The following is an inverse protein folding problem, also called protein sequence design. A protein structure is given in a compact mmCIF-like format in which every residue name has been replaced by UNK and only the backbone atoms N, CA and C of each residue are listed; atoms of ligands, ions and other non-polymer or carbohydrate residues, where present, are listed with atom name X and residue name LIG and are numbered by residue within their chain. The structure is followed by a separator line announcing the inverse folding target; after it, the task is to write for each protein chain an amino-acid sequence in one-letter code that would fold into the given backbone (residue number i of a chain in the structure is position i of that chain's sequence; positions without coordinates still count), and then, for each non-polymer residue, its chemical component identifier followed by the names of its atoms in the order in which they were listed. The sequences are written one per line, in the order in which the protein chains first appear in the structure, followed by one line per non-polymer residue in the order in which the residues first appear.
data_IF_820198319029
#
_entry.id   IF_820198319029
#
_cell.length_a   1.000
_cell.length_b   1.000
_cell.length_c   1.000
_cell.angle_alpha   90.00
_cell.angle_beta   90.00
_cell.angle_gamma   90.00
#
_symmetry.space_group_name_H-M   'P 1'
#
loop_
_entity.id
_entity.type
_entity.pdbx_description
1 polymer ?
#
# COMPACT_ATOMS: atom_id res chain seq x y z
N UNK A 1 -22.64 1.28 -3.07
CA UNK A 1 -21.44 0.74 -3.50
C UNK A 1 -21.38 -0.53 -3.08
N UNK A 2 -20.63 -1.29 -3.61
CA UNK A 2 -20.87 -2.67 -3.50
C UNK A 2 -20.15 -3.26 -2.13
N UNK A 3 -20.73 -4.21 -1.54
CA UNK A 3 -20.25 -4.84 -0.24
C UNK A 3 -19.61 -5.80 -0.28
N UNK A 4 -18.78 -6.59 0.64
CA UNK A 4 -18.13 -8.11 0.84
C UNK A 4 -19.37 -8.73 0.26
N UNK A 5 -20.80 -9.34 1.30
CA UNK A 5 -21.60 -9.69 0.57
C UNK A 5 -21.76 -9.94 -0.92
N UNK A 6 -22.24 -8.87 -1.11
CA UNK A 6 -22.25 -7.99 -2.69
C UNK A 6 -21.21 -9.10 -3.43
N UNK A 7 -19.88 -9.03 -3.49
CA UNK A 7 -18.78 -10.14 -4.35
C UNK A 7 -18.82 -11.09 -4.21
N UNK A 8 -19.27 -11.47 -2.71
CA UNK A 8 -19.55 -13.04 -2.74
C UNK A 8 -20.95 -13.97 -3.35
N UNK A 9 -21.35 -12.93 -3.03
CA UNK A 9 -22.90 -13.37 -4.25
C UNK A 9 -22.68 -13.75 -5.29
N UNK A 10 -21.95 -12.54 -6.30
CA UNK A 10 -21.27 -12.38 -7.12
C UNK A 10 -21.04 -13.59 -8.10
N UNK A 11 -19.65 -14.03 -6.71
CA UNK A 11 -19.01 -14.83 -7.50
C UNK A 11 -19.24 -16.57 -7.46
N UNK A 12 -20.35 -16.39 -6.31
CA UNK A 12 -21.51 -17.64 -5.87
C UNK A 12 -22.00 -17.83 -7.64
N UNK A 13 -22.69 -16.72 -8.00
CA UNK A 13 -23.36 -17.12 -9.17
C UNK A 13 -22.90 -17.33 -10.33
N UNK A 14 -21.54 -16.72 -10.22
CA UNK A 14 -20.20 -17.24 -11.48
C UNK A 14 -20.06 -18.75 -11.51
N UNK A 15 -19.79 -18.94 -10.05
CA UNK A 15 -19.56 -20.64 -10.18
C UNK A 15 -20.82 -21.30 -10.33
N UNK A 16 -21.58 -20.79 -10.17
CA UNK A 16 -23.32 -21.26 -10.25
C UNK A 16 -22.88 -22.66 -9.16
N UNK A 17 -22.45 -22.21 -7.40
CA UNK A 17 -22.43 -23.09 -6.52
C UNK A 17 -22.82 -22.22 -5.23
N UNK A 18 -23.52 -23.06 -4.44
CA UNK A 18 -23.71 -22.21 -2.96
C UNK A 18 -22.96 -22.73 -2.22
N UNK A 19 -22.36 -23.89 -2.06
CA UNK A 19 -21.34 -24.90 -1.28
C UNK A 19 -19.91 -24.60 -0.96
N UNK A 20 -19.88 -23.25 -1.85
CA UNK A 20 -18.19 -22.48 -1.60
C UNK A 20 -18.19 -21.29 -0.60
N UNK A 21 -18.75 -20.87 0.29
CA UNK A 21 -19.06 -19.98 0.60
C UNK A 21 -17.78 -19.43 1.37
N UNK A 22 -17.59 -20.23 1.78
CA UNK A 22 -16.32 -20.12 3.02
C UNK A 22 -15.34 -19.90 2.21
N UNK A 23 -14.92 -20.47 1.16
CA UNK A 23 -13.89 -21.03 0.22
C UNK A 23 -13.91 -19.27 -0.84
N UNK A 24 -14.84 -19.09 -0.82
CA UNK A 24 -15.44 -17.50 -1.67
C UNK A 24 -14.41 -16.31 -0.91
N UNK A 25 -15.52 -16.73 0.56
CA UNK A 25 -14.35 -15.29 1.42
C UNK A 25 -12.92 -15.20 1.36
N UNK A 26 -12.52 -16.64 1.80
CA UNK A 26 -11.14 -17.38 1.51
C UNK A 26 -10.15 -16.52 0.39
N UNK A 27 -10.00 -16.56 -0.59
CA UNK A 27 -9.97 -16.25 -2.23
C UNK A 27 -10.19 -14.73 -2.20
N UNK A 28 -11.06 -14.08 -1.71
CA UNK A 28 -11.35 -12.86 -1.46
C UNK A 28 -10.70 -11.89 -0.66
N UNK A 29 -9.75 -12.54 0.43
CA UNK A 29 -8.93 -12.04 1.54
C UNK A 29 -7.62 -12.21 0.79
N UNK A 30 -7.25 -13.84 0.16
CA UNK A 30 -5.98 -14.31 -0.37
C UNK A 30 -5.48 -13.42 -2.07
N UNK A 31 -6.81 -12.82 -2.55
CA UNK A 31 -6.74 -12.11 -3.38
C UNK A 31 -6.12 -10.63 -3.03
N UNK A 32 -7.21 -9.84 -2.32
CA UNK A 32 -6.49 -8.64 -1.91
C UNK A 32 -5.09 -8.60 -0.85
N UNK A 33 -4.94 -9.12 -0.13
CA UNK A 33 -3.18 -9.99 0.11
C UNK A 33 -2.34 -9.61 -0.73
N UNK A 34 -2.62 -10.85 -1.38
CA UNK A 34 -1.88 -10.47 -3.14
C UNK A 34 -1.69 -9.02 -3.26
N UNK A 35 -2.30 -8.03 -3.70
CA UNK A 35 -2.62 -6.94 -4.22
C UNK A 35 -2.29 -6.00 -3.05
N UNK A 36 -2.40 -5.86 -1.85
CA UNK A 36 -1.74 -4.81 -0.68
C UNK A 36 -0.52 -3.79 -0.67
N UNK A 37 0.20 -4.34 -1.21
CA UNK A 37 1.11 -3.97 -1.56
C UNK A 37 1.74 -3.11 -2.46
N UNK A 38 1.03 -3.63 -3.59
CA UNK A 38 0.84 -2.57 -4.42
C UNK A 38 0.12 -1.34 -4.71
N UNK A 39 1.09 -0.14 -5.26
CA UNK A 39 0.54 1.44 -4.83
C UNK A 39 -0.63 1.61 -6.08
N UNK A 40 -1.54 1.59 -5.39
CA UNK A 40 -2.98 2.00 -6.00
C UNK A 40 -3.34 3.49 -4.94
N UNK A 41 -3.94 4.81 -6.49
CA UNK A 41 -4.34 5.53 -6.07
C UNK A 41 -5.36 5.66 -4.52
N UNK A 42 -6.16 4.56 -4.42
CA UNK A 42 -7.29 4.47 -3.35
C UNK A 42 -6.56 3.42 -2.38
N UNK A 43 -5.43 3.16 -1.98
CA UNK A 43 -4.62 2.53 -0.91
C UNK A 43 -3.34 3.69 -0.58
N UNK A 44 -3.27 4.63 -1.01
CA UNK A 44 -2.32 5.53 -0.28
C UNK A 44 -2.74 6.37 0.85
N UNK A 45 -1.96 6.26 2.00
CA UNK A 45 -1.93 7.35 3.26
C UNK A 45 -0.60 7.98 2.95
N UNK A 46 -1.14 9.42 4.28
CA UNK A 46 -0.06 9.57 4.80
C UNK A 46 -0.16 9.77 6.49
N UNK A 47 1.18 9.72 6.89
CA UNK A 47 1.06 9.84 8.46
C UNK A 47 2.48 11.58 8.60
N UNK A 48 2.11 11.62 10.28
CA UNK A 48 2.79 12.54 10.31
C UNK A 48 3.27 12.67 11.90
N UNK A 49 4.42 12.96 12.12
CA UNK A 49 4.68 13.29 13.46
C UNK A 49 6.03 14.42 13.93
N UNK A 50 6.19 14.74 15.26
CA UNK A 50 7.34 15.54 15.29
C UNK A 50 8.23 14.96 16.14
N UNK A 51 9.41 15.21 15.50
CA UNK A 51 10.70 14.51 16.23
C UNK A 51 10.93 15.23 17.80
N UNK A 52 11.40 14.21 18.81
CA UNK A 52 12.27 14.30 19.83
C UNK A 52 13.65 14.39 20.14
N UNK A 53 13.85 15.63 20.51
CA UNK A 53 15.75 15.50 20.41
C UNK A 53 16.44 14.36 20.49
N UNK A 54 17.24 13.79 20.03
CA UNK A 54 18.43 12.83 19.79
C UNK A 54 17.57 11.14 19.67
N UNK A 55 16.02 11.44 19.58
CA UNK A 55 15.38 10.41 19.59
C UNK A 55 15.54 10.04 17.76
N UNK A 56 15.55 8.83 17.35
CA UNK A 56 16.44 8.29 16.28
C UNK A 56 15.33 7.50 15.99
N UNK A 57 14.12 6.99 16.33
CA UNK A 57 13.46 5.48 16.44
C UNK A 57 12.17 5.80 16.81
N UNK A 58 11.07 5.78 15.53
CA UNK A 58 9.82 5.87 15.87
C UNK A 58 9.07 4.98 14.65
N UNK A 59 8.53 4.55 15.78
CA UNK A 59 6.78 3.42 15.78
C UNK A 59 6.80 4.02 14.35
N UNK A 60 6.04 2.91 13.74
CA UNK A 60 5.57 2.94 12.18
C UNK A 60 4.11 2.33 12.26
N UNK A 61 2.90 3.38 12.03
CA UNK A 61 1.21 2.71 12.29
C UNK A 61 1.49 1.21 11.42
N UNK A 62 0.93 0.27 12.08
CA UNK A 62 0.81 -0.99 11.77
C UNK A 62 0.01 -1.37 10.28
N UNK A 63 -1.35 -0.31 9.49
CA UNK A 63 -1.25 0.12 8.52
C UNK A 63 -0.54 0.31 7.32
N UNK A 64 0.57 0.90 7.49
CA UNK A 64 1.63 1.14 6.71
C UNK A 64 2.39 -0.12 5.82
N UNK A 65 2.75 -0.65 4.94
CA UNK A 65 2.83 -1.73 4.06
C UNK A 65 4.46 -1.31 3.55
N UNK A 66 4.25 -0.55 2.67
CA UNK A 66 5.54 -0.39 1.37
C UNK A 66 5.26 0.94 1.15
N UNK A 67 6.48 1.27 0.02
CA UNK A 67 6.19 2.37 -0.89
C UNK A 67 6.68 3.91 -0.51
N UNK A 68 7.15 3.98 0.86
CA UNK A 68 7.62 4.99 2.12
C UNK A 68 8.60 6.53 1.16
N UNK A 69 7.93 7.28 1.25
CA UNK A 69 8.46 8.37 0.96
C UNK A 69 8.36 9.58 1.86
N UNK A 70 9.25 10.17 2.29
CA UNK A 70 9.89 10.52 3.74
C UNK A 70 9.93 12.06 3.50
N UNK A 71 9.32 12.71 4.08
CA UNK A 71 10.09 14.59 3.93
C UNK A 71 10.12 14.90 5.08
N UNK A 72 10.56 16.09 5.63
CA UNK A 72 10.85 16.57 6.81
C UNK A 72 10.37 18.53 6.62
N UNK A 73 10.13 18.78 7.58
CA UNK A 73 9.51 20.16 7.57
C UNK A 73 10.39 21.04 8.60
N UNK A 74 11.04 21.91 8.44
CA UNK A 74 12.16 22.65 9.54
C UNK A 74 11.47 24.54 9.27
N UNK A 75 11.04 24.91 10.00
CA UNK A 75 10.25 26.30 9.73
C UNK A 75 9.13 26.13 8.57
N UNK A 76 9.41 26.72 7.56
CA UNK A 76 8.81 26.59 6.35
C UNK A 76 9.20 26.02 4.97
N UNK A 77 10.30 25.05 5.46
CA UNK A 77 11.06 24.32 4.35
C UNK A 77 10.53 23.01 4.45
N UNK A 78 10.03 22.47 2.85
CA UNK A 78 9.91 20.81 3.14
C UNK A 78 11.14 20.91 2.50
N UNK A 79 11.64 19.69 2.52
CA UNK A 79 12.30 18.79 1.88
C UNK A 79 12.55 16.96 2.14
N UNK A 80 13.47 16.32 0.91
CA UNK A 80 12.59 15.02 0.95
C UNK A 80 13.81 14.09 1.72
N UNK A 81 13.45 13.02 2.83
CA UNK A 81 14.78 12.15 3.14
C UNK A 81 15.03 10.80 2.18
N UNK A 82 16.85 11.10 2.14
CA UNK A 82 16.95 10.07 1.30
C UNK A 82 17.16 8.99 2.16
N UNK A 83 16.16 7.61 1.39
CA UNK A 83 15.97 6.02 1.87
C UNK A 83 18.10 5.75 1.78
N UNK A 84 17.95 4.79 3.04
CA UNK A 84 19.13 4.27 3.16
C UNK A 84 18.92 2.99 4.14
N UNK A 85 19.91 2.08 3.82
CA UNK A 85 19.95 1.06 4.57
C UNK A 85 20.57 1.26 6.12
N UNK A 86 20.08 0.34 6.90
CA UNK A 86 19.90 0.13 8.27
C UNK A 86 21.44 0.26 8.13
N UNK A 87 22.38 -0.57 8.18
CA UNK A 87 23.34 -1.33 8.05
C UNK A 87 24.72 0.32 7.21
N UNK A 88 24.13 0.36 6.69
CA UNK A 88 24.70 2.10 6.04
C UNK A 88 24.48 3.37 7.49
N UNK A 89 23.78 3.21 7.65
CA UNK A 89 23.41 4.43 8.78
C UNK A 89 24.30 3.69 9.83
N UNK A 90 24.28 2.91 10.20
CA UNK A 90 25.37 2.18 11.46
C UNK A 90 26.63 2.62 11.18
N UNK A 91 27.29 2.23 10.22
CA UNK A 91 28.61 2.63 9.79
C UNK A 91 28.99 3.92 9.71
N UNK A 92 28.18 4.80 9.71
CA UNK A 92 28.18 6.21 9.42
C UNK A 92 27.81 6.90 11.04
N UNK A 93 27.42 6.46 11.63
CA UNK A 93 27.04 6.94 13.15
C UNK A 93 28.17 6.60 14.09
N UNK A 94 28.96 5.65 13.84
CA UNK A 94 30.01 5.50 14.09
C UNK A 94 30.74 6.46 14.39
N UNK A 95 30.51 7.70 13.81
CA UNK A 95 31.07 9.29 13.63
C UNK A 95 30.47 10.27 14.88
N UNK A 96 29.56 9.30 15.66
CA UNK A 96 29.09 10.32 16.87
C UNK A 96 28.52 11.77 16.84
N UNK A 97 27.79 11.75 15.25
CA UNK A 97 27.18 12.58 14.91
C UNK A 97 25.98 13.11 16.07
N UNK A 98 26.32 14.59 16.61
CA UNK A 98 25.39 15.69 17.45
C UNK A 98 24.13 15.87 16.92
N UNK A 99 23.18 15.61 17.22
CA UNK A 99 21.06 16.42 17.17
C UNK A 99 21.74 17.30 15.76
N UNK A 100 20.97 17.20 14.69
CA UNK A 100 21.07 17.84 13.57
C UNK A 100 20.11 17.51 12.66
N UNK A 101 19.54 18.70 11.68
CA UNK A 101 18.45 18.31 10.91
C UNK A 101 18.67 16.95 10.19
N UNK A 102 17.05 15.90 9.54
CA UNK A 102 17.15 15.07 8.91
C UNK A 102 17.59 15.21 7.67
N UNK A 103 18.48 14.14 7.33
CA UNK A 103 18.59 13.76 6.12
C UNK A 103 18.45 12.62 5.02
N UNK A 104 18.03 11.61 5.98
CA UNK A 104 17.98 10.49 5.92
C UNK A 104 17.02 9.53 6.58
N UNK A 105 16.72 8.61 6.19
CA UNK A 105 16.35 7.51 7.27
C UNK A 105 16.28 5.98 6.91
N UNK A 106 16.07 5.04 7.62
CA UNK A 106 16.07 3.68 7.20
C UNK A 106 14.73 3.10 7.60
N UNK A 107 14.25 2.16 7.34
CA UNK A 107 13.29 1.41 8.03
C UNK A 107 13.53 -0.31 8.07
N UNK A 108 13.86 -0.22 9.71
CA UNK A 108 14.01 -1.63 10.16
C UNK A 108 12.82 -2.07 11.23
N UNK A 109 12.07 -3.54 11.14
CA UNK A 109 11.23 -3.64 11.69
C UNK A 109 9.79 -3.07 11.36
N UNK A 110 9.22 -2.58 12.37
CA UNK A 110 7.72 -1.73 12.57
C UNK A 110 8.20 -0.35 13.05
N UNK A 111 9.65 -0.06 12.46
CA UNK A 111 10.52 1.57 12.85
C UNK A 111 11.15 1.74 11.88
N UNK A 112 10.67 3.86 11.58
CA UNK A 112 11.61 4.35 11.09
C UNK A 112 12.29 4.85 11.91
N UNK A 113 13.99 4.67 11.72
CA UNK A 113 15.31 5.33 11.79
C UNK A 113 15.27 6.51 10.93
N UNK A 114 15.56 7.97 11.82
CA UNK A 114 15.54 9.05 11.55
C UNK A 114 17.48 9.46 11.39
N UNK A 115 17.96 9.84 10.43
CA UNK A 115 19.49 10.41 10.68
C UNK A 115 19.72 11.39 9.95
N UNK A 116 20.49 12.18 10.70
CA UNK A 116 21.13 12.30 11.55
C UNK A 116 20.04 12.22 12.75
N UNK A 117 20.33 12.08 14.02
CA UNK A 117 19.31 12.36 15.39
C UNK A 117 18.96 13.59 15.16
N UNK A 118 17.52 13.78 15.13
CA UNK A 118 17.03 15.30 14.43
C UNK A 118 16.59 16.02 15.81
N UNK A 119 16.89 17.11 15.44
CA UNK A 119 16.58 18.81 16.70
C UNK A 119 14.91 18.68 16.66
N UNK A 120 14.19 18.93 18.18
CA UNK A 120 13.16 18.70 18.28
C UNK A 120 12.49 19.26 17.33
N UNK A 121 10.78 19.31 17.11
CA UNK A 121 9.89 20.08 16.88
C UNK A 121 10.28 19.56 15.04
N UNK A 122 10.98 18.96 14.58
CA UNK A 122 10.79 18.52 13.23
C UNK A 122 9.93 18.17 12.34
N UNK A 123 8.84 18.28 11.74
CA UNK A 123 7.87 17.85 11.87
C UNK A 123 8.51 16.77 10.25
N UNK A 124 8.21 15.32 10.48
CA UNK A 124 8.28 14.61 9.55
C UNK A 124 7.08 13.62 9.24
N UNK A 125 6.85 13.80 7.59
CA UNK A 125 5.47 13.31 6.92
C UNK A 125 5.95 11.82 6.20
N UNK A 126 5.50 10.62 6.25
CA UNK A 126 5.52 9.97 5.35
C UNK A 126 4.34 9.61 4.78
N UNK A 127 4.57 9.55 3.25
CA UNK A 127 3.34 9.38 2.41
C UNK A 127 3.82 8.08 1.56
N UNK A 128 3.07 6.80 1.92
CA UNK A 128 3.11 5.15 1.63
C UNK A 128 1.90 4.28 1.36
N UNK A 129 1.84 3.37 0.99
CA UNK A 129 0.66 2.24 0.85
C UNK A 129 0.89 1.95 1.92
N UNK A 130 -0.64 1.67 2.09
CA UNK A 130 -1.92 1.82 3.35
C UNK A 130 -2.48 0.29 3.40
N UNK A 131 -2.90 -0.68 4.77
CA UNK A 131 -3.87 -1.36 4.68
C UNK A 131 -4.78 -0.90 4.67
N UNK A 132 -6.01 -1.12 4.27
CA UNK A 132 -7.48 -0.81 4.18
C UNK A 132 -8.27 -1.32 5.18
N UNK A 133 -9.24 -0.89 5.90
CA UNK A 133 -9.91 -1.42 6.45
C UNK A 133 -10.20 -2.97 6.61
N UNK A 134 -10.15 -3.87 7.31
CA UNK A 134 -10.48 -5.50 6.91
C UNK A 134 -11.90 -5.91 7.02
N UNK A 135 -12.26 -6.43 5.90
CA UNK A 135 -13.85 -7.28 5.28
C UNK A 135 -14.30 -8.42 5.90
N UNK A 136 -15.15 -8.08 7.18
CA UNK A 136 -15.18 -9.08 8.20
C UNK A 136 -17.04 -9.82 7.77
N UNK A 137 -17.58 -8.41 8.10
CA UNK A 137 -19.08 -8.91 7.60
C UNK A 137 -19.61 -8.05 6.28
N UNK A 138 -20.80 -9.18 6.06
CA UNK A 138 -20.91 -9.36 4.15
C UNK A 138 -21.62 -7.76 4.26
N UNK A 139 -21.84 -6.57 4.80
CA UNK A 139 -22.20 -5.58 4.94
C UNK A 139 -20.74 -4.36 4.88
N UNK A 140 -19.63 -4.88 5.64
CA UNK A 140 -18.46 -4.19 4.88
C UNK A 140 -18.27 -3.54 3.28
N UNK A 141 -17.66 -2.36 3.63
CA UNK A 141 -17.40 -1.98 1.96
C UNK A 141 -15.91 -1.20 2.41
N UNK A 142 -15.23 -1.33 1.69
CA UNK A 142 -14.05 -0.63 1.78
C UNK A 142 -13.49 0.14 0.04
N UNK A 143 -12.36 0.59 -0.10
CA UNK A 143 -11.65 0.94 -1.18
C UNK A 143 -11.63 -0.22 -2.56
N UNK A 144 -11.31 -1.25 -1.86
CA UNK A 144 -11.23 -2.81 -2.98
C UNK A 144 -12.83 -3.09 -3.72
N UNK A 145 -13.49 -2.74 -2.61
CA UNK A 145 -14.93 -3.18 -3.13
C UNK A 145 -15.31 -2.01 -4.22
N UNK A 146 -15.19 -0.60 -4.21
CA UNK A 146 -15.74 0.01 -5.15
C UNK A 146 -14.52 0.41 -6.04
N UNK A 147 -13.71 0.68 -5.83
CA UNK A 147 -12.25 1.01 -6.85
C UNK A 147 -12.17 -0.24 -7.33
N UNK A 148 -11.62 -1.59 -7.38
CA UNK A 148 -10.59 -2.88 -7.37
C UNK A 148 -11.46 -3.95 -7.33
N UNK A 149 -13.16 -4.06 -7.21
CA UNK A 149 -13.76 -4.80 -7.42
C UNK A 149 -14.06 -6.14 -7.96
N UNK A 150 -13.20 -5.53 -9.55
CA UNK A 150 -13.18 -6.04 -10.89
C UNK A 150 -12.03 -7.33 -10.64
N UNK A 151 -10.71 -6.14 -10.42
CA UNK A 151 -9.57 -7.20 -9.94
C UNK A 151 -9.74 -8.06 -9.14
N UNK A 152 -10.20 -7.77 -7.91
CA UNK A 152 -10.16 -9.10 -6.81
C UNK A 152 -10.68 -9.85 -6.91
N UNK A 153 -12.42 -9.63 -7.40
CA UNK A 153 -12.96 -10.90 -7.72
C UNK A 153 -12.91 -11.45 -8.82
N UNK A 154 -12.36 -10.91 -9.74
CA UNK A 154 -11.53 -11.91 -10.88
C UNK A 154 -9.95 -12.91 -10.20
N UNK A 155 -9.46 -12.46 -9.59
CA UNK A 155 -8.26 -13.09 -9.05
C UNK A 155 -8.87 -13.88 -8.28
N UNK A 156 -9.93 -13.64 -7.36
CA UNK A 156 -10.75 -14.54 -6.34
C UNK A 156 -10.92 -15.67 -7.12
N UNK A 157 -11.83 -15.59 -8.04
CA UNK A 157 -12.22 -16.56 -9.35
C UNK A 157 -11.40 -17.78 -9.46
N UNK A 158 -10.30 -17.15 -10.27
CA UNK A 158 -8.75 -17.57 -10.96
C UNK A 158 -8.28 -19.13 -9.71
N UNK A 159 -7.98 -18.30 -8.53
CA UNK A 159 -8.02 -18.84 -7.80
C UNK A 159 -8.75 -20.12 -7.14
N UNK A 160 -10.17 -20.30 -7.06
CA UNK A 160 -11.16 -20.88 -7.19
C UNK A 160 -11.30 -21.59 -7.96
N UNK A 161 -10.96 -21.30 -9.56
CA UNK A 161 -11.14 -22.55 -10.29
C UNK A 161 -9.75 -23.67 -10.20
N UNK A 162 -8.53 -23.00 -9.86
CA UNK A 162 -7.39 -23.43 -9.72
C UNK A 162 -7.55 -24.22 -8.46
N UNK A 163 -7.83 -24.17 -7.52
CA UNK A 163 -7.67 -24.71 -6.18
C UNK A 163 -8.75 -26.06 -6.05
N UNK A 164 -9.78 -25.40 -6.40
CA UNK A 164 -10.99 -26.17 -5.59
C UNK A 164 -11.90 -26.74 -6.81
N UNK A 165 -12.22 -26.38 -7.94
CA UNK A 165 -12.11 -27.04 -9.00
C UNK A 165 -11.55 -27.50 -10.08
N UNK A 166 -10.40 -27.22 -9.92
CA UNK A 166 -9.27 -27.90 -10.77
C UNK A 166 -9.19 -27.66 -11.76
N UNK A 167 -10.10 -27.23 -12.81
CA UNK A 167 -10.26 -26.30 -14.02
C UNK A 167 -8.71 -25.21 -13.98
N UNK A 168 -7.90 -25.70 -14.45
CA UNK A 168 -6.47 -24.65 -14.78
C UNK A 168 -6.66 -23.91 -15.68
N UNK A 169 -7.43 -24.56 -16.58
CA UNK A 169 -7.87 -23.47 -17.69
C UNK A 169 -8.43 -22.14 -17.81
N UNK A 170 -9.45 -22.03 -17.83
CA UNK A 170 -10.46 -21.31 -17.06
C UNK A 170 -9.66 -20.43 -16.00
N UNK A 171 -8.86 -21.16 -15.39
CA UNK A 171 -7.96 -20.40 -14.14
C UNK A 171 -6.76 -19.43 -15.10
N UNK A 172 -6.27 -19.68 -16.13
CA UNK A 172 -5.08 -19.31 -16.83
C UNK A 172 -6.02 -18.24 -17.90
N UNK A 173 -6.60 -18.56 -18.37
CA UNK A 173 -7.77 -17.89 -18.81
C UNK A 173 -7.52 -16.28 -18.04
N UNK A 174 -8.47 -16.32 -16.65
CA UNK A 174 -8.39 -15.04 -15.63
C UNK A 174 -7.53 -14.36 -15.52
N UNK A 175 -6.48 -15.43 -14.79
CA UNK A 175 -4.81 -14.97 -15.12
C UNK A 175 -4.43 -13.80 -16.24
N UNK A 176 -4.63 -14.50 -17.78
CA UNK A 176 -4.32 -13.65 -18.57
C UNK A 176 -4.74 -12.58 -18.43
N UNK A 177 -6.04 -12.27 -18.29
CA UNK A 177 -7.26 -11.18 -18.48
C UNK A 177 -6.65 -10.32 -16.96
N UNK A 178 -6.40 -10.84 -16.29
CA UNK A 178 -6.12 -9.50 -15.15
C UNK A 178 -4.63 -8.86 -15.72
N UNK A 179 -3.87 -9.80 -16.13
CA UNK A 179 -2.23 -9.14 -16.19
C UNK A 179 -2.36 -8.38 -17.31
N UNK A 180 -2.87 -8.68 -18.71
CA UNK A 180 -3.14 -7.77 -19.80
C UNK A 180 -4.39 -6.87 -19.73
N UNK A 181 -5.30 -7.41 -19.18
CA UNK A 181 -6.50 -5.67 -19.47
C UNK A 181 -7.06 -4.84 -18.20
N UNK A 182 -6.89 -5.96 -16.73
CA UNK A 182 -7.34 -5.07 -15.70
C UNK A 182 -6.28 -4.38 -15.02
N UNK A 183 -4.73 -5.26 -14.94
CA UNK A 183 -3.51 -4.60 -14.24
C UNK A 183 -3.44 -2.97 -14.64
N UNK A 184 -3.05 -3.63 -16.11
CA UNK A 184 -2.73 -1.65 -17.07
C UNK A 184 -3.38 -0.79 -16.80
N UNK A 185 -5.16 -1.21 -16.81
CA UNK A 185 -6.32 0.03 -16.45
C UNK A 185 -5.86 0.48 -14.92
N UNK A 186 -6.02 -0.26 -13.88
CA UNK A 186 -5.26 -0.14 -12.48
C UNK A 186 -3.97 1.06 -13.00
N UNK A 187 -3.18 0.49 -13.38
CA UNK A 187 -1.98 0.95 -13.51
C UNK A 187 -2.15 2.92 -13.89
N UNK A 188 -2.35 3.00 -14.68
CA UNK A 188 -3.36 3.97 -16.47
C UNK A 188 -3.46 4.93 -15.18
N UNK A 189 -4.58 4.12 -14.36
CA UNK A 189 -5.51 5.29 -13.50
C UNK A 189 -4.28 5.98 -12.43
N UNK A 190 -3.54 5.44 -12.07
CA UNK A 190 -2.73 6.13 -10.97
C UNK A 190 -1.29 7.33 -11.70
N UNK A 191 -1.37 7.07 -12.87
CA UNK A 191 -0.49 7.73 -13.87
C UNK A 191 -0.88 8.78 -14.42
N UNK A 192 -2.16 8.95 -14.13
CA UNK A 192 -3.45 10.28 -15.15
C UNK A 192 -3.43 11.01 -13.61
N UNK A 193 -3.54 10.13 -11.93
CA UNK A 193 -3.23 11.16 -10.99
C UNK A 193 -2.52 11.89 -10.43
N UNK A 194 -1.36 11.06 -10.90
CA UNK A 194 -0.10 11.47 -10.58
C UNK A 194 0.63 12.67 -11.31
N UNK A 195 0.28 12.66 -12.28
CA UNK A 195 0.29 13.73 -13.63
C UNK A 195 -0.17 14.93 -13.25
N UNK A 196 -1.37 14.78 -13.21
CA UNK A 196 -2.24 16.08 -12.68
C UNK A 196 -1.68 16.92 -11.44
N UNK A 197 -1.13 16.87 -10.57
CA UNK A 197 -0.42 17.37 -9.34
C UNK A 197 0.89 18.05 -10.21
N UNK A 198 1.83 17.46 -10.97
CA UNK A 198 2.76 17.53 -11.87
C UNK A 198 2.36 19.44 -12.39
N UNK A 199 2.96 20.70 -11.45
CA UNK A 199 3.07 21.57 -12.36
C UNK A 199 4.08 21.61 -12.89
N UNK A 200 4.06 22.10 -13.97
CA UNK A 200 5.40 22.42 -15.41
C UNK A 200 5.69 23.76 -14.95
N UNK A 201 6.86 23.53 -14.67
CA UNK A 201 7.44 25.24 -14.20
C UNK A 201 7.58 25.81 -15.59
N UNK A 202 7.03 27.03 -15.70
CA UNK A 202 6.44 27.43 -17.00
C UNK A 202 8.41 28.46 -17.57
N UNK A 203 8.81 28.03 -18.34
CA UNK A 203 10.09 28.52 -18.49
C UNK A 203 9.75 29.75 -18.81
N UNK A 204 10.13 31.14 -18.52
CA UNK A 204 10.27 32.30 -19.00
C UNK A 204 11.47 32.34 -19.74
#
# INVERSE_FOLDING_TARGET
MATYGDMQARIADELARTDLSQEIANEIQTAIVYYENERFWFNEGQWSFQTVNIQELYGLPLEFLADFDVAAQWNTWWYRLTPLTQEYLDAIDALKIVSSLPRAFALFQEQIRIWPPPYPNVQITINGVIRLPALINPTDTNAWMSSAEELVRTRALANLYMRYLRDTEQAEVLFQYIEQKLMPRMRSKNIGRRETGRLIPHRM
#
